data_IF_483194133813
#
_entry.id   IF_483194133813
#
_cell.length_a   1.000
_cell.length_b   1.000
_cell.length_c   1.000
_cell.angle_alpha   90.00
_cell.angle_beta   90.00
_cell.angle_gamma   90.00
#
_symmetry.space_group_name_H-M   'P 1'
#
loop_
_entity.id
_entity.type
_entity.pdbx_description
1 polymer ?
#
# COMPACT_ATOMS: atom_id res chain seq x y z
N UNK A 1 -7.10 4.98 25.05
CA UNK A 1 -7.14 3.19 25.14
C UNK A 1 -8.33 3.10 23.64
N UNK A 2 -8.77 3.74 23.24
CA UNK A 2 -9.84 3.32 21.71
C UNK A 2 -8.79 3.76 20.72
N UNK A 3 -8.12 4.84 20.63
CA UNK A 3 -7.24 5.17 19.47
C UNK A 3 -6.57 4.17 19.45
N UNK A 4 -5.83 3.52 20.77
CA UNK A 4 -4.21 2.43 20.85
C UNK A 4 -4.77 1.46 20.30
N UNK A 5 -6.10 0.80 20.41
CA UNK A 5 -6.37 -0.11 20.15
C UNK A 5 -6.71 0.02 18.38
N UNK A 6 -7.15 0.73 17.91
CA UNK A 6 -7.46 1.28 16.50
C UNK A 6 -5.77 1.13 15.69
N UNK A 7 -4.94 1.82 16.53
CA UNK A 7 -3.44 2.09 15.90
C UNK A 7 -3.08 0.73 15.84
N UNK A 8 -3.57 -0.32 16.90
CA UNK A 8 -2.45 -1.87 16.51
C UNK A 8 -3.41 -2.95 15.52
N UNK A 9 -4.60 -2.50 15.12
CA UNK A 9 -5.39 -2.84 14.21
C UNK A 9 -4.08 -2.35 12.38
N UNK A 10 -4.69 -1.07 12.47
CA UNK A 10 -3.75 -0.73 11.45
C UNK A 10 -2.54 -1.58 11.20
N UNK A 11 -1.61 -1.53 12.57
CA UNK A 11 -0.32 -1.82 12.64
C UNK A 11 0.12 -3.07 11.97
N UNK A 12 -1.06 -3.92 12.87
CA UNK A 12 -1.35 -5.78 12.44
C UNK A 12 -1.71 -5.62 10.63
N UNK A 13 -2.20 -4.81 10.33
CA UNK A 13 -2.96 -5.06 8.81
C UNK A 13 -1.63 -4.55 7.96
N UNK A 14 -1.03 -3.12 7.97
CA UNK A 14 0.22 -3.03 7.62
C UNK A 14 1.25 -3.78 7.40
N UNK A 15 1.77 -4.28 8.47
CA UNK A 15 2.24 -5.77 8.36
C UNK A 15 2.16 -6.57 7.38
N UNK A 16 0.68 -7.43 7.52
CA UNK A 16 0.26 -8.16 6.81
C UNK A 16 0.38 -7.75 5.70
N UNK A 17 0.04 -6.76 4.52
CA UNK A 17 -0.15 -6.05 3.58
C UNK A 17 1.20 -5.83 2.87
N UNK A 18 2.31 -5.03 3.69
CA UNK A 18 3.65 -5.51 3.55
C UNK A 18 4.46 -6.58 3.00
N UNK A 19 3.98 -7.52 3.92
CA UNK A 19 4.52 -8.72 3.98
C UNK A 19 3.52 -10.03 2.74
N UNK A 20 2.98 -9.52 2.29
CA UNK A 20 1.69 -9.99 1.01
C UNK A 20 2.67 -9.35 -0.23
N UNK A 21 2.84 -8.55 -0.04
CA UNK A 21 3.67 -7.63 -1.29
C UNK A 21 4.91 -7.85 -1.83
N UNK A 22 5.85 -8.34 -0.75
CA UNK A 22 7.10 -8.95 -1.05
C UNK A 22 7.08 -10.73 -1.26
N UNK A 23 6.09 -11.14 -0.77
CA UNK A 23 5.99 -12.58 -0.52
C UNK A 23 5.46 -13.01 -2.07
N UNK A 24 4.54 -11.81 -3.08
CA UNK A 24 3.91 -12.73 -4.05
C UNK A 24 4.52 -12.78 -5.28
N UNK A 25 5.04 -13.61 -5.63
CA UNK A 25 5.38 -14.35 -7.04
C UNK A 25 4.76 -13.59 -8.38
N UNK A 26 3.61 -12.61 -8.07
CA UNK A 26 3.51 -11.83 -8.94
C UNK A 26 3.12 -10.48 -9.20
N UNK A 27 4.13 -9.79 -9.97
CA UNK A 27 4.23 -7.98 -9.89
C UNK A 27 2.78 -7.62 -9.95
N UNK A 28 1.69 -8.07 -10.51
CA UNK A 28 0.49 -7.37 -10.50
C UNK A 28 -0.23 -7.16 -9.37
N UNK A 29 0.17 -8.61 -8.41
CA UNK A 29 -0.86 -8.65 -7.38
C UNK A 29 0.31 -8.19 -5.81
N UNK A 30 1.24 -8.03 -6.54
CA UNK A 30 2.72 -7.74 -5.71
C UNK A 30 1.67 -6.05 -5.25
N UNK A 31 1.74 -5.56 -5.85
CA UNK A 31 1.47 -3.43 -6.37
C UNK A 31 0.04 -3.91 -5.94
N UNK A 32 -0.67 -4.29 -5.73
CA UNK A 32 -2.47 -4.28 -5.34
C UNK A 32 -2.17 -4.13 -4.15
N UNK A 33 -1.21 -5.59 -3.28
CA UNK A 33 -0.55 -5.42 -1.68
C UNK A 33 -0.17 -4.17 -1.08
N UNK A 34 0.64 -3.31 -2.39
CA UNK A 34 1.75 -2.09 -1.87
C UNK A 34 0.48 -1.11 -1.78
N UNK A 35 -0.25 -1.07 -2.69
CA UNK A 35 -1.43 -0.14 -2.77
C UNK A 35 -2.28 -0.13 -1.67
N UNK A 36 -2.56 -1.02 -0.93
CA UNK A 36 -3.55 -1.61 0.20
C UNK A 36 -2.59 -1.44 1.69
N UNK A 37 -1.37 -1.30 1.37
CA UNK A 37 -0.37 -0.86 2.47
C UNK A 37 -0.12 0.31 2.75
N UNK A 38 0.06 0.87 1.49
CA UNK A 38 -0.25 3.00 1.25
C UNK A 38 -1.28 3.81 1.55
N UNK A 39 -2.45 3.17 1.46
CA UNK A 39 -3.51 3.53 1.91
C UNK A 39 -4.10 3.11 3.17
N UNK A 40 -3.69 2.00 3.43
CA UNK A 40 -3.62 1.64 5.02
C UNK A 40 -2.74 3.02 6.00
N UNK A 41 -1.45 2.87 5.45
CA UNK A 41 -0.24 4.29 6.18
C UNK A 41 -0.63 5.40 6.22
N UNK A 42 -2.15 5.98 4.77
CA UNK A 42 -2.35 7.43 4.94
C UNK A 42 -3.91 7.43 6.09
N UNK A 43 -4.03 6.60 6.34
CA UNK A 43 -5.13 5.75 7.34
C UNK A 43 -4.65 6.38 8.80
N UNK A 44 -3.28 5.88 9.15
CA UNK A 44 -2.65 5.77 10.19
C UNK A 44 -1.99 7.71 10.45
N UNK A 45 -1.44 8.15 9.11
CA UNK A 45 -1.52 9.45 9.00
C UNK A 45 -2.50 10.03 9.91
N UNK A 46 -3.44 10.05 9.13
CA UNK A 46 -5.19 10.71 9.28
C UNK A 46 -5.29 10.56 11.19
N UNK A 47 -4.73 9.04 11.87
CA UNK A 47 -5.70 8.92 12.90
C UNK A 47 -4.31 9.70 14.01
N UNK A 48 -3.40 9.94 13.73
CA UNK A 48 -2.29 10.39 14.56
C UNK A 48 -2.01 12.02 14.05
N UNK A 49 -3.09 12.61 13.29
CA UNK A 49 -3.72 14.14 13.41
C UNK A 49 -2.86 14.50 12.34
N UNK A 50 -1.95 14.05 11.59
CA UNK A 50 -1.59 14.03 10.50
C UNK A 50 -2.36 14.38 8.79
N UNK A 51 -3.11 15.31 9.01
CA UNK A 51 -4.61 15.01 7.94
C UNK A 51 -3.75 15.18 6.34
N UNK A 52 -3.14 16.61 6.75
CA UNK A 52 -2.91 17.10 5.71
C UNK A 52 -1.43 16.10 4.97
N UNK A 53 -0.08 15.24 5.60
CA UNK A 53 0.46 14.26 5.09
C UNK A 53 -0.17 12.99 4.74
N UNK A 54 -1.60 12.55 5.31
CA UNK A 54 -2.22 11.50 5.06
C UNK A 54 -3.24 11.62 3.94
N UNK A 55 -3.61 13.27 3.20
CA UNK A 55 -4.39 13.03 2.25
C UNK A 55 -2.85 13.53 0.52
N UNK A 56 -1.87 13.77 1.26
CA UNK A 56 -0.64 13.73 0.39
C UNK A 56 -0.17 12.04 -0.07
N UNK A 57 -0.65 11.49 0.94
CA UNK A 57 -0.01 10.18 0.99
C UNK A 57 -0.95 9.62 -0.48
N UNK A 58 -2.42 9.68 -0.20
CA UNK A 58 -3.03 9.49 -0.63
C UNK A 58 -2.98 9.84 -2.54
N UNK A 59 -3.08 11.28 -2.43
CA UNK A 59 -3.15 11.91 -4.02
C UNK A 59 -1.86 11.19 -4.86
N UNK A 60 -0.79 11.52 -3.59
CA UNK A 60 1.14 11.26 -4.55
C UNK A 60 1.33 9.87 -4.54
N UNK A 61 1.44 8.93 -3.48
CA UNK A 61 1.49 7.32 -3.15
C UNK A 61 0.90 6.90 -3.96
N UNK A 62 -0.36 6.56 -3.83
CA UNK A 62 -1.37 5.55 -3.50
C UNK A 62 -2.18 6.19 -5.21
N UNK A 63 -2.15 7.30 -5.24
CA UNK A 63 -2.60 8.13 -6.38
C UNK A 63 -1.86 8.13 -7.92
N UNK A 64 -0.81 9.22 -7.75
CA UNK A 64 0.21 9.29 -8.89
C UNK A 64 1.07 7.80 -9.32
N UNK A 65 1.85 7.70 -7.80
CA UNK A 65 3.17 6.42 -8.19
C UNK A 65 2.98 5.05 -8.41
N UNK A 66 1.47 4.67 -7.50
CA UNK A 66 1.27 3.28 -7.77
C UNK A 66 0.67 2.93 -8.96
N UNK A 67 -0.23 3.96 -9.56
CA UNK A 67 -0.78 3.99 -11.19
C UNK A 67 -0.29 3.72 -12.11
N UNK A 68 0.75 4.61 -11.88
CA UNK A 68 1.87 4.67 -12.44
C UNK A 68 2.74 3.14 -13.09
N UNK A 69 3.44 2.84 -11.44
CA UNK A 69 3.73 1.54 -11.54
C UNK A 69 2.46 0.41 -11.89
N UNK A 70 1.28 0.13 -11.99
CA UNK A 70 0.61 -0.36 -12.28
C UNK A 70 0.59 -0.43 -13.83
N UNK A 71 0.62 0.88 -14.34
CA UNK A 71 0.26 0.83 -16.50
C UNK A 71 2.19 0.39 -16.54
N UNK A 72 2.80 0.67 -16.34
CA UNK A 72 4.28 0.02 -16.19
C UNK A 72 4.37 -1.44 -16.80
N UNK A 73 3.76 -2.06 -15.00
CA UNK A 73 3.49 -3.15 -15.28
C UNK A 73 2.52 -4.49 -16.41
N UNK A 74 1.80 -3.49 -16.43
CA UNK A 74 0.65 -4.11 -17.29
C UNK A 74 1.21 -3.91 -18.99
N UNK A 75 1.87 -2.83 -19.00
CA UNK A 75 3.17 -2.82 -20.47
C UNK A 75 3.92 -3.65 -20.76
N UNK A 76 4.65 -3.93 -19.88
CA UNK A 76 6.05 -4.77 -19.72
C UNK A 76 5.49 -6.06 -19.47
N UNK A 77 4.04 -6.61 -19.67
CA UNK A 77 3.97 -7.71 -19.33
C UNK A 77 3.67 -9.04 -17.84
N UNK A 78 3.96 -7.84 -17.14
CA UNK A 78 4.15 -8.54 -15.72
C UNK A 78 5.23 -9.66 -15.69
N UNK A 79 6.17 -9.63 -16.59
CA UNK A 79 7.00 -10.94 -17.04
C UNK A 79 7.51 -11.87 -15.20
N UNK A 80 6.56 -12.79 -14.47
CA UNK A 80 7.48 -13.75 -13.65
C UNK A 80 6.90 -15.13 -14.45
N UNK A 81 7.99 -15.13 -15.49
CA UNK A 81 8.47 -16.40 -15.87
C UNK A 81 9.70 -16.78 -15.38
N UNK A 82 9.14 -17.50 -14.17
CA UNK A 82 10.44 -18.26 -13.48
C UNK A 82 9.55 -19.37 -13.38
N UNK A 83 9.44 -20.51 -14.36
CA UNK A 83 9.75 -22.40 -14.68
C UNK A 83 7.99 -22.47 -14.81
#
# INVERSE_FOLDING_TARGET
MIYTLIFLILAAIAVIFAAASVRTNNLTHSTIYLLMFLLDLAAMFILLGLSFIGAVEILVYAGAVIILIVFVLMLTGGYENEE
#
